data_IF_821400171285
#
_entry.id   IF_821400171285
#
_cell.length_a   1.000
_cell.length_b   1.000
_cell.length_c   1.000
_cell.angle_alpha   90.00
_cell.angle_beta   90.00
_cell.angle_gamma   90.00
#
_symmetry.space_group_name_H-M   'P 1'
#
loop_
_entity.id
_entity.type
_entity.pdbx_description
1 polymer ?
#
# COMPACT_ATOMS: atom_id res chain seq x y z
N UNK A 1 -10.27 8.21 -6.23
CA UNK A 1 -10.29 7.40 -6.93
C UNK A 1 -8.94 6.11 -6.35
N UNK A 2 -8.24 6.86 -6.22
CA UNK A 2 -6.94 5.79 -5.22
C UNK A 2 -7.70 5.70 -3.40
N UNK A 3 -7.74 6.61 -3.03
CA UNK A 3 -8.19 6.67 -1.95
C UNK A 3 -9.38 5.14 -1.59
N UNK A 4 -10.10 5.34 -2.93
CA UNK A 4 -11.38 4.46 -2.42
C UNK A 4 -11.11 2.88 -2.55
N UNK A 5 -9.99 2.78 -3.44
CA UNK A 5 -9.51 1.29 -3.54
C UNK A 5 -8.81 1.00 -2.62
N UNK A 6 -7.85 1.66 -1.85
CA UNK A 6 -7.34 1.33 -0.75
C UNK A 6 -8.62 1.20 0.57
N UNK A 7 -9.74 2.05 0.40
CA UNK A 7 -10.55 1.31 1.24
C UNK A 7 -11.11 0.41 1.28
N UNK A 8 -11.66 0.27 -0.42
CA UNK A 8 -12.31 -1.49 -0.45
C UNK A 8 -11.10 -2.33 -0.56
N UNK A 9 -9.77 -2.03 -0.67
CA UNK A 9 -8.90 -3.42 -0.21
C UNK A 9 -8.55 -3.35 1.49
N UNK A 10 -9.67 -2.66 2.42
CA UNK A 10 -9.28 -2.87 3.47
C UNK A 10 -8.29 -2.36 4.02
N UNK A 11 -7.68 -1.22 3.85
CA UNK A 11 -6.57 -0.03 4.19
C UNK A 11 -7.56 0.85 4.61
N UNK A 12 -6.97 1.71 6.05
CA UNK A 12 -8.02 2.89 6.61
C UNK A 12 -7.35 3.64 6.80
N UNK A 13 -6.83 4.74 6.84
CA UNK A 13 -6.18 6.24 7.01
C UNK A 13 -5.76 6.26 8.43
N UNK A 14 -4.69 6.87 8.67
CA UNK A 14 -4.03 6.95 10.50
C UNK A 14 -3.30 8.17 10.13
N UNK A 15 -3.38 8.84 11.21
CA UNK A 15 -2.48 9.93 11.83
C UNK A 15 -1.16 9.57 12.04
N UNK A 16 -0.13 9.15 11.16
CA UNK A 16 0.87 9.28 10.91
C UNK A 16 1.49 10.68 11.43
N UNK A 17 2.62 10.74 12.68
CA UNK A 17 3.51 11.67 13.00
C UNK A 17 4.32 11.74 11.43
N UNK A 18 4.09 13.13 10.64
CA UNK A 18 4.98 13.16 9.22
C UNK A 18 6.30 14.03 10.06
N UNK A 19 7.49 13.20 9.18
CA UNK A 19 8.39 13.58 9.66
C UNK A 19 8.47 15.04 9.06
N UNK A 20 9.38 16.07 9.89
CA UNK A 20 9.07 17.51 9.42
C UNK A 20 9.72 17.84 7.86
N UNK A 21 10.45 16.81 6.91
CA UNK A 21 10.65 16.39 5.77
C UNK A 21 9.59 15.68 5.16
N UNK A 22 8.16 15.49 5.57
CA UNK A 22 7.79 14.84 4.50
C UNK A 22 6.54 15.64 4.17
N UNK A 23 6.35 15.15 2.61
CA UNK A 23 5.29 16.15 1.81
C UNK A 23 4.30 15.89 2.58
N UNK A 24 3.05 16.35 2.53
CA UNK A 24 1.98 16.41 3.21
C UNK A 24 0.84 15.61 2.64
N UNK A 25 0.50 14.82 2.90
CA UNK A 25 -0.07 13.20 2.56
C UNK A 25 -1.27 13.01 3.48
N UNK A 26 -1.63 11.52 2.89
CA UNK A 26 -2.60 10.57 3.55
C UNK A 26 -1.82 9.51 3.97
N UNK A 27 -1.55 8.83 5.31
CA UNK A 27 -1.22 7.38 5.04
C UNK A 27 -2.09 6.90 5.64
N UNK A 28 -2.30 5.20 4.91
CA UNK A 28 -3.58 4.07 4.99
C UNK A 28 -2.44 2.91 5.53
N UNK A 29 -3.50 2.13 6.07
CA UNK A 29 -2.97 1.20 6.80
C UNK A 29 -3.44 -0.27 6.46
N UNK A 30 -3.01 -1.08 5.94
CA UNK A 30 -3.83 -2.59 6.38
C UNK A 30 -3.07 -3.45 6.96
N UNK A 31 -4.02 -3.79 8.30
CA UNK A 31 -2.93 -4.86 8.76
C UNK A 31 -3.89 -6.57 8.30
N UNK A 32 -2.55 -7.04 8.48
CA UNK A 32 -2.47 -8.74 7.54
C UNK A 32 -2.23 -9.43 8.68
N UNK A 33 -2.90 -10.63 8.76
CA UNK A 33 -2.39 -11.99 9.83
C UNK A 33 -1.21 -12.32 10.00
N UNK A 34 -0.23 -11.92 9.13
CA UNK A 34 1.33 -12.30 8.87
C UNK A 34 2.28 -10.90 9.03
N UNK A 35 1.90 -9.69 8.15
CA UNK A 35 2.23 -8.41 7.70
C UNK A 35 1.59 -7.51 7.47
N UNK A 36 2.11 -6.32 8.03
CA UNK A 36 0.76 -5.03 7.78
C UNK A 36 1.69 -4.36 6.64
N UNK A 37 0.54 -3.80 6.03
CA UNK A 37 0.84 -3.16 4.48
C UNK A 37 0.84 -1.49 5.06
N UNK A 38 1.85 -0.28 4.92
CA UNK A 38 1.70 0.81 5.13
C UNK A 38 1.32 1.51 3.55
N UNK A 39 0.81 2.05 3.34
CA UNK A 39 0.72 3.33 1.94
C UNK A 39 0.84 4.03 2.03
N UNK A 40 1.56 5.38 2.01
CA UNK A 40 1.41 6.65 2.31
C UNK A 40 1.35 7.30 0.77
N UNK A 41 0.37 8.27 0.39
CA UNK A 41 0.16 9.01 -0.27
C UNK A 41 0.15 9.99 -0.21
N UNK A 42 1.08 11.17 -1.36
CA UNK A 42 1.11 12.37 -1.30
C UNK A 42 -0.21 13.13 -1.83
N UNK A 43 0.03 13.89 -1.04
CA UNK A 43 -1.02 15.12 -1.09
C UNK A 43 -1.76 15.38 -2.50
N UNK A 44 -0.50 15.51 -3.32
CA UNK A 44 -0.71 16.14 -4.99
C UNK A 44 -1.13 14.50 -5.50
N UNK A 45 -0.74 13.41 -5.04
CA UNK A 45 -1.25 12.24 -5.70
C UNK A 45 -0.79 11.63 -6.73
N UNK A 46 0.55 12.15 -6.42
CA UNK A 46 1.39 12.16 -8.02
C UNK A 46 2.44 11.25 -7.54
N UNK A 47 2.62 10.64 -6.17
CA UNK A 47 3.80 9.99 -5.65
C UNK A 47 3.41 8.94 -4.68
N UNK A 48 3.61 7.28 -4.46
CA UNK A 48 3.41 6.51 -3.33
C UNK A 48 4.85 6.04 -2.97
N UNK A 49 4.56 5.65 -1.62
CA UNK A 49 5.28 5.21 -1.00
C UNK A 49 4.83 3.88 -0.33
N UNK A 50 4.63 2.32 -0.25
CA UNK A 50 4.71 1.68 0.49
C UNK A 50 5.71 0.94 1.15
N UNK A 51 5.20 0.55 2.40
CA UNK A 51 5.98 -0.05 2.86
C UNK A 51 5.04 -1.01 3.71
N UNK A 52 6.39 -2.29 4.10
CA UNK A 52 5.71 -3.68 4.73
C UNK A 52 6.27 -3.63 5.75
N UNK A 53 5.63 -4.96 6.87
CA UNK A 53 6.57 -5.37 7.74
C UNK A 53 5.62 -6.28 8.95
N UNK A 54 6.26 -6.31 9.90
CA UNK A 54 5.44 -7.30 10.72
C UNK A 54 4.95 -6.46 11.76
N UNK A 55 5.19 -5.18 12.01
CA UNK A 55 4.71 -3.63 12.75
C UNK A 55 4.58 -2.20 12.32
N UNK A 56 4.06 -1.36 12.49
CA UNK A 56 3.98 -0.15 11.87
C UNK A 56 5.56 0.68 12.11
N UNK A 57 6.19 -0.09 13.42
CA UNK A 57 7.66 1.02 13.31
C UNK A 57 9.10 -0.10 12.73
N UNK A 58 8.17 -1.10 12.29
CA UNK A 58 9.19 -2.23 11.68
C UNK A 58 9.00 -2.33 10.35
N UNK A 59 8.20 -1.45 9.69
CA UNK A 59 7.91 -1.41 7.90
C UNK A 59 9.14 -0.80 7.37
N UNK A 60 9.49 -1.78 6.63
CA UNK A 60 10.38 -1.25 5.57
C UNK A 60 10.02 -1.03 4.12
N UNK A 61 10.53 0.14 3.18
CA UNK A 61 10.15 0.59 2.48
C UNK A 61 10.49 -0.52 0.81
N UNK A 62 8.65 -0.83 0.73
CA UNK A 62 9.48 -1.86 -0.64
C UNK A 62 9.19 -1.25 -2.11
N UNK A 63 8.31 -0.24 -2.08
CA UNK A 63 8.37 0.58 -3.32
C UNK A 63 7.97 2.32 -3.11
N UNK A 64 8.52 3.31 -3.48
CA UNK A 64 8.53 4.89 -4.01
C UNK A 64 8.04 5.02 -5.64
N UNK A 65 7.39 5.53 -5.58
CA UNK A 65 7.46 5.85 -7.59
C UNK A 65 5.97 6.78 -7.69
N UNK A 66 5.80 7.18 -8.99
CA UNK A 66 4.24 7.31 -9.29
C UNK A 66 3.27 6.54 -8.61
N UNK A 67 2.05 7.05 -9.08
CA UNK A 67 0.38 6.51 -8.52
C UNK A 67 0.40 6.04 -9.91
N UNK A 68 0.49 6.52 -10.70
CA UNK A 68 0.07 6.53 -11.88
C UNK A 68 0.37 4.64 -13.03
N UNK A 69 1.34 3.73 -11.56
CA UNK A 69 2.17 2.19 -11.84
C UNK A 69 0.50 1.81 -10.76
N UNK A 70 -0.58 2.11 -10.48
CA UNK A 70 -1.85 1.85 -9.96
C UNK A 70 -1.61 0.24 -10.58
N UNK A 71 -1.16 -0.02 -11.09
CA UNK A 71 -1.40 -1.69 -11.62
C UNK A 71 -0.75 -2.26 -10.03
N UNK A 72 0.05 -1.46 -9.29
CA UNK A 72 1.18 -2.44 -8.52
C UNK A 72 0.67 -1.86 -7.13
N UNK A 73 -0.18 -0.91 -7.03
CA UNK A 73 -1.19 -0.51 -5.96
C UNK A 73 -2.09 -1.64 -5.85
N UNK A 74 -2.65 -2.23 -7.13
CA UNK A 74 -3.79 -3.55 -7.12
C UNK A 74 -2.88 -4.91 -6.90
N UNK A 75 -1.72 -5.15 -7.28
CA UNK A 75 -1.04 -6.02 -6.94
C UNK A 75 -0.93 -6.63 -5.30
N UNK A 76 -1.10 -5.26 -4.61
CA UNK A 76 -0.79 -5.03 -3.67
C UNK A 76 -1.67 -5.26 -2.37
N UNK A 77 -2.48 -4.88 -3.08
CA UNK A 77 -4.37 -4.55 -2.56
C UNK A 77 -5.02 -5.71 -2.57
N UNK A 78 -4.55 -6.67 -3.69
CA UNK A 78 -5.37 -7.68 -4.09
C UNK A 78 -5.51 -8.31 -2.49
N UNK A 79 -6.42 -8.98 -2.47
CA UNK A 79 -6.78 -10.21 -1.18
C UNK A 79 -5.33 -11.26 -1.75
N UNK A 80 -4.77 -12.19 -0.67
CA UNK A 80 -4.32 -13.08 -1.19
C UNK A 80 -4.67 -14.39 -1.75
N UNK A 81 -5.71 -14.05 -3.11
CA UNK A 81 -6.22 -14.97 -3.84
C UNK A 81 -5.63 -15.08 -5.24
N UNK A 82 -5.82 -16.05 -5.67
CA UNK A 82 -4.84 -16.96 -6.36
C UNK A 82 -3.27 -16.38 -7.42
N UNK A 83 -2.50 -16.54 -6.26
CA UNK A 83 -1.25 -17.63 -7.07
C UNK A 83 -1.84 -18.96 -7.25
N UNK A 84 -2.84 -19.47 -7.88
CA UNK A 84 -2.81 -20.67 -8.79
C UNK A 84 -2.06 -20.28 -9.94
N UNK A 85 -0.78 -21.39 -9.66
CA UNK A 85 -0.24 -21.53 -11.07
C UNK A 85 -1.56 -22.35 -12.17
N UNK A 86 -1.36 -21.39 -13.19
CA UNK A 86 -2.07 -22.07 -14.19
C UNK A 86 -1.48 -23.01 -14.64
N UNK A 87 -2.48 -24.51 -14.84
CA UNK A 87 -1.64 -25.39 -15.51
C UNK A 87 -1.64 -25.17 -16.68
N UNK A 88 -0.19 -25.71 -17.46
CA UNK A 88 0.10 -25.21 -18.85
C UNK A 88 -0.56 -26.56 -19.42
N UNK A 89 -1.63 -26.27 -20.06
CA UNK A 89 -2.65 -26.85 -20.54
C UNK A 89 -1.82 -27.12 -21.87
N UNK A 90 -1.14 -27.99 -22.56
CA UNK A 90 -0.43 -28.46 -23.99
C UNK A 90 0.42 -28.18 -24.01
#
# INVERSE_FOLDING_TARGET
MLDVQLADAGFFPISWPEAPDQLPGTTYVRPGRRELVRVFLAHNRSEVAIYTGRDLRSTQLVYRGPTADAALLQQLCAPFANSSPQPIEN
#
